data_IF_260190689054
#
_entry.id   IF_260190689054
#
_cell.length_a   1.000
_cell.length_b   1.000
_cell.length_c   1.000
_cell.angle_alpha   90.00
_cell.angle_beta   90.00
_cell.angle_gamma   90.00
#
_symmetry.space_group_name_H-M   'P 1'
#
loop_
_entity.id
_entity.type
_entity.pdbx_description
1 polymer ?
#
# COMPACT_ATOMS: atom_id res chain seq x y z
N UNK A 1 -14.90 8.92 -21.88
CA UNK A 1 -15.38 10.50 -21.92
C UNK A 1 -16.45 11.06 -22.76
N UNK A 2 -17.61 11.47 -22.61
CA UNK A 2 -18.81 12.00 -22.71
C UNK A 2 -18.25 13.07 -23.29
N UNK A 3 -18.61 13.52 -24.58
CA UNK A 3 -18.82 15.35 -25.31
C UNK A 3 -19.80 15.52 -25.53
N UNK A 4 -19.84 16.84 -24.50
CA UNK A 4 -21.38 17.43 -24.48
C UNK A 4 -20.99 19.09 -24.93
N UNK A 5 -21.84 19.66 -25.98
CA UNK A 5 -22.03 20.83 -26.30
C UNK A 5 -22.24 21.84 -25.26
N UNK A 6 -21.29 22.84 -25.76
CA UNK A 6 -21.75 24.39 -24.82
C UNK A 6 -21.63 25.12 -25.52
N UNK A 7 -22.85 26.10 -25.36
CA UNK A 7 -23.07 27.12 -26.12
C UNK A 7 -22.98 28.39 -25.50
N UNK A 8 -21.85 29.29 -25.75
CA UNK A 8 -21.56 30.79 -25.18
C UNK A 8 -22.43 31.64 -25.98
N UNK A 9 -23.18 32.92 -24.98
CA UNK A 9 -23.36 33.95 -25.44
C UNK A 9 -22.17 35.00 -25.60
N UNK A 10 -22.54 36.06 -26.10
CA UNK A 10 -21.67 36.91 -26.16
C UNK A 10 -21.56 37.79 -25.01
N UNK A 11 -20.61 38.21 -24.55
CA UNK A 11 -20.37 38.91 -22.66
C UNK A 11 -19.31 37.71 -21.99
N UNK A 12 -19.08 38.35 -21.20
CA UNK A 12 -17.75 38.09 -20.31
C UNK A 12 -18.49 36.89 -19.87
N UNK A 13 -17.36 36.03 -20.03
CA UNK A 13 -18.07 34.36 -19.76
C UNK A 13 -17.18 33.97 -18.53
N UNK A 14 -17.65 33.29 -17.32
CA UNK A 14 -16.62 32.60 -16.65
C UNK A 14 -16.64 30.99 -16.86
N UNK A 15 -15.27 30.40 -16.87
CA UNK A 15 -15.23 28.65 -16.74
C UNK A 15 -14.69 28.30 -15.78
N UNK A 16 -15.58 27.46 -15.05
CA UNK A 16 -14.98 26.78 -13.89
C UNK A 16 -14.44 25.24 -14.26
N UNK A 17 -13.13 25.02 -14.26
CA UNK A 17 -12.86 23.42 -14.13
C UNK A 17 -11.85 22.64 -12.79
N UNK A 18 -12.45 21.98 -13.36
CA UNK A 18 -12.60 20.74 -12.79
C UNK A 18 -11.44 19.50 -12.62
N UNK A 19 -10.18 19.77 -12.26
CA UNK A 19 -9.36 18.56 -12.42
C UNK A 19 -8.96 17.17 -11.42
N UNK A 20 -9.26 16.56 -11.48
CA UNK A 20 -8.85 14.93 -10.43
C UNK A 20 -7.80 14.25 -10.92
N UNK A 21 -7.09 13.72 -9.84
CA UNK A 21 -5.79 13.24 -9.69
C UNK A 21 -5.32 12.24 -11.00
N UNK A 22 -4.53 12.48 -11.60
CA UNK A 22 -3.70 11.55 -12.24
C UNK A 22 -2.28 11.65 -12.23
N UNK A 23 -1.52 10.68 -12.05
CA UNK A 23 0.11 10.91 -12.40
C UNK A 23 0.68 10.82 -13.59
N UNK A 24 1.70 11.78 -13.38
CA UNK A 24 2.69 12.18 -14.51
C UNK A 24 3.08 14.17 -14.87
N UNK A 25 3.62 14.52 -15.64
CA UNK A 25 4.42 15.67 -15.95
C UNK A 25 3.24 15.72 -17.21
N UNK A 26 2.21 16.62 -17.79
CA UNK A 26 2.27 17.54 -18.49
C UNK A 26 0.69 18.29 -18.54
N UNK A 27 0.84 19.62 -18.84
CA UNK A 27 -0.19 20.53 -18.62
C UNK A 27 -1.36 20.21 -19.58
N UNK A 28 -2.87 20.79 -19.57
CA UNK A 28 -3.61 21.27 -20.57
C UNK A 28 -3.48 21.96 -21.75
N UNK A 29 -4.33 21.65 -23.14
CA UNK A 29 -4.56 22.30 -23.94
C UNK A 29 -5.73 22.75 -24.19
N UNK A 30 -6.58 23.22 -24.63
CA UNK A 30 -7.89 23.56 -25.25
C UNK A 30 -7.80 23.91 -26.68
N UNK A 31 -8.50 23.35 -27.74
CA UNK A 31 -9.01 24.06 -28.87
C UNK A 31 -10.24 24.00 -29.33
N UNK A 32 -10.33 24.85 -29.95
CA UNK A 32 -11.89 25.12 -30.41
C UNK A 32 -11.74 24.50 -31.90
N UNK A 33 -12.70 23.58 -32.40
CA UNK A 33 -13.07 23.08 -33.68
C UNK A 33 -14.34 22.86 -33.63
N UNK A 34 -14.80 22.19 -35.04
CA UNK A 34 -16.24 22.45 -35.40
C UNK A 34 -16.69 21.05 -34.73
N UNK A 35 -18.01 20.67 -34.89
CA UNK A 35 -18.45 19.58 -33.74
C UNK A 35 -17.96 18.48 -34.27
N UNK A 36 -17.84 18.64 -35.51
CA UNK A 36 -16.86 17.41 -36.45
C UNK A 36 -15.68 16.97 -36.31
N UNK A 37 -15.04 18.03 -35.21
CA UNK A 37 -13.74 17.36 -34.97
C UNK A 37 -12.57 18.74 -36.09
N UNK A 38 -13.13 18.87 -36.80
CA UNK A 38 -11.81 19.51 -37.69
C UNK A 38 -11.68 21.04 -37.28
N UNK A 39 -10.52 21.77 -37.84
CA UNK A 39 -10.62 22.66 -37.65
C UNK A 39 -11.16 24.18 -38.04
N UNK A 40 -11.66 24.74 -37.05
CA UNK A 40 -12.49 25.83 -37.74
C UNK A 40 -11.95 26.78 -38.44
N UNK A 41 -12.73 26.73 -40.49
CA UNK A 41 -11.31 27.41 -41.12
C UNK A 41 -11.78 28.69 -40.68
N UNK A 42 -10.82 29.67 -41.19
CA UNK A 42 -10.19 31.31 -41.30
C UNK A 42 -9.85 31.21 -39.69
N UNK A 43 -9.60 31.00 -38.91
CA UNK A 43 -8.92 30.81 -37.72
C UNK A 43 -7.17 30.82 -38.12
N UNK A 44 -6.44 31.49 -37.88
CA UNK A 44 -5.06 31.57 -37.99
C UNK A 44 -4.80 32.19 -36.08
N UNK A 45 -4.12 30.80 -35.98
CA UNK A 45 -2.93 30.58 -34.98
C UNK A 45 -1.61 31.03 -34.55
N UNK A 46 -1.96 32.47 -33.73
CA UNK A 46 -0.45 33.08 -33.65
C UNK A 46 -0.11 33.10 -32.37
N UNK A 47 1.06 33.09 -31.67
CA UNK A 47 2.04 32.30 -32.58
C UNK A 47 1.29 30.96 -33.31
N UNK A 48 2.10 31.10 -34.59
CA UNK A 48 2.11 29.63 -35.08
C UNK A 48 3.17 28.88 -33.74
N UNK A 49 2.63 28.13 -32.97
CA UNK A 49 2.79 28.06 -31.34
C UNK A 49 3.98 28.18 -30.52
N UNK A 50 4.18 29.95 -30.26
CA UNK A 50 5.42 30.34 -29.31
C UNK A 50 5.08 31.40 -28.66
N UNK A 51 4.84 31.49 -27.41
CA UNK A 51 4.18 32.82 -26.37
C UNK A 51 2.50 32.68 -26.39
N UNK A 52 2.28 32.05 -25.18
CA UNK A 52 0.92 32.45 -24.88
C UNK A 52 0.61 34.10 -24.06
N UNK A 53 -0.56 34.80 -24.64
CA UNK A 53 -1.01 35.45 -23.36
C UNK A 53 -2.72 35.72 -23.20
N UNK A 54 -3.59 34.83 -23.53
CA UNK A 54 -4.86 35.29 -23.24
C UNK A 54 -5.68 34.29 -21.64
N UNK A 55 -4.56 33.70 -21.05
CA UNK A 55 -4.72 33.39 -19.60
C UNK A 55 -3.70 33.46 -18.69
N UNK A 56 -3.36 34.80 -18.06
CA UNK A 56 -2.56 35.17 -17.29
C UNK A 56 -2.54 35.17 -15.76
N UNK A 57 -3.88 35.13 -15.66
CA UNK A 57 -4.69 35.32 -14.22
C UNK A 57 -5.71 33.94 -13.77
N UNK A 58 -5.32 33.23 -12.87
CA UNK A 58 -6.51 32.19 -12.11
C UNK A 58 -6.98 32.46 -10.68
N UNK A 59 -7.96 32.50 -10.59
CA UNK A 59 -8.51 32.48 -9.23
C UNK A 59 -8.89 31.22 -8.73
N UNK A 60 -8.20 30.52 -8.14
CA UNK A 60 -7.86 29.35 -7.53
C UNK A 60 -8.73 29.07 -6.04
N UNK A 61 -9.29 28.02 -5.47
CA UNK A 61 -10.30 27.68 -4.18
C UNK A 61 -9.74 26.60 -3.73
N UNK A 62 -8.28 26.18 -3.88
CA UNK A 62 -7.75 25.02 -3.27
C UNK A 62 -8.16 23.98 -3.86
N UNK A 63 -7.67 22.59 -2.49
CA UNK A 63 -8.31 21.32 -2.92
C UNK A 63 -9.44 20.70 -2.70
N UNK A 64 -10.01 19.84 -3.13
CA UNK A 64 -11.28 19.37 -2.00
C UNK A 64 -11.14 18.11 -2.72
N UNK A 65 -11.62 17.54 -0.99
CA UNK A 65 -11.52 15.99 -1.04
C UNK A 65 -12.20 15.04 -1.10
N UNK A 66 -12.15 14.27 -2.25
CA UNK A 66 -13.66 12.98 -2.15
C UNK A 66 -12.98 11.68 -2.11
N UNK A 67 -13.49 10.64 -0.87
CA UNK A 67 -13.28 9.38 -1.15
C UNK A 67 -13.84 8.65 -2.45
N UNK A 68 -14.98 9.08 -2.99
CA UNK A 68 -15.50 8.55 -3.70
C UNK A 68 -15.36 9.05 -5.07
N UNK A 69 -13.95 7.87 -5.40
CA UNK A 69 -13.67 8.28 -7.22
C UNK A 69 -14.88 8.19 -8.46
N UNK A 70 -15.96 7.97 -7.89
CA UNK A 70 -16.45 8.22 -9.27
C UNK A 70 -17.60 9.63 -9.48
N UNK A 71 -17.62 10.43 -8.32
CA UNK A 71 -18.19 11.30 -8.16
C UNK A 71 -17.37 12.56 -7.95
N UNK A 72 -16.03 12.64 -8.11
CA UNK A 72 -14.88 13.62 -7.91
C UNK A 72 -15.48 14.93 -8.63
N UNK A 73 -15.61 14.48 -10.14
CA UNK A 73 -15.66 15.83 -10.66
C UNK A 73 -17.46 16.24 -11.21
N UNK A 74 -18.47 15.52 -10.40
CA UNK A 74 -19.92 15.66 -10.75
C UNK A 74 -20.38 15.62 -8.98
N UNK A 75 -19.70 16.42 -7.96
CA UNK A 75 -19.71 16.39 -6.86
C UNK A 75 -19.66 18.07 -6.94
N UNK A 76 -20.79 18.83 -6.41
CA UNK A 76 -20.31 20.16 -6.09
C UNK A 76 -20.17 20.67 -4.93
N UNK A 77 -19.13 21.45 -5.00
CA UNK A 77 -18.20 21.52 -4.09
C UNK A 77 -18.39 22.87 -3.13
N UNK A 78 -18.92 23.77 -4.04
CA UNK A 78 -19.32 25.45 -3.48
C UNK A 78 -20.67 25.35 -3.17
N UNK A 79 -21.59 24.04 -3.03
CA UNK A 79 -22.76 24.72 -2.66
C UNK A 79 -23.45 25.61 -4.02
N UNK A 80 -23.48 25.52 -5.12
CA UNK A 80 -24.21 25.99 -6.56
C UNK A 80 -23.25 26.45 -7.58
N UNK A 81 -22.25 25.38 -7.87
CA UNK A 81 -20.59 26.09 -8.98
C UNK A 81 -21.43 26.39 -10.04
N UNK A 82 -22.47 26.36 -10.93
CA UNK A 82 -22.90 26.92 -11.70
C UNK A 82 -23.26 28.47 -11.98
N UNK A 83 -23.07 29.26 -10.08
CA UNK A 83 -23.72 30.84 -10.22
C UNK A 83 -22.80 31.14 -9.56
N UNK A 84 -21.38 30.51 -8.97
CA UNK A 84 -20.18 30.77 -8.64
C UNK A 84 -19.90 32.24 -9.28
N UNK A 85 -19.59 33.32 -8.79
CA UNK A 85 -18.58 34.68 -9.50
C UNK A 85 -17.93 35.12 -8.35
N UNK A 86 -16.76 34.22 -7.96
CA UNK A 86 -16.14 35.23 -7.25
C UNK A 86 -14.76 35.82 -7.73
N UNK A 87 -14.12 36.86 -6.44
CA UNK A 87 -13.52 38.08 -6.62
C UNK A 87 -12.15 37.01 -5.81
N UNK A 88 -11.24 37.92 -5.66
CA UNK A 88 -10.12 37.44 -5.36
C UNK A 88 -10.25 37.51 -3.89
N UNK A 89 -9.80 37.02 -2.88
CA UNK A 89 -9.98 36.84 -1.31
C UNK A 89 -11.37 36.37 -0.96
N UNK A 90 -12.42 36.52 -1.56
CA UNK A 90 -13.87 35.80 -1.42
C UNK A 90 -13.74 34.64 -0.74
N UNK A 91 -14.40 34.56 0.37
CA UNK A 91 -14.41 32.85 0.92
C UNK A 91 -15.04 31.53 0.32
N UNK A 92 -14.13 30.72 0.14
CA UNK A 92 -14.70 29.48 -0.32
C UNK A 92 -14.72 28.52 1.36
N UNK A 93 -15.72 27.14 0.22
CA UNK A 93 -15.66 26.16 1.57
C UNK A 93 -14.65 25.53 2.28
N UNK A 94 -13.07 25.70 1.68
CA UNK A 94 -12.19 25.49 2.40
C UNK A 94 -11.36 26.52 1.65
N UNK A 95 -10.51 27.63 2.12
CA UNK A 95 -9.57 28.44 2.25
C UNK A 95 -10.65 30.25 1.31
N UNK A 96 -9.85 30.46 0.59
CA UNK A 96 -10.49 31.42 -0.12
C UNK A 96 -9.86 31.62 -1.26
N UNK A 97 -10.68 32.32 -2.35
CA UNK A 97 -10.05 32.13 -3.51
C UNK A 97 -9.14 33.39 -3.96
N UNK A 98 -7.95 32.52 -4.11
CA UNK A 98 -6.59 33.17 -4.64
C UNK A 98 -5.96 33.26 -5.71
N UNK A 99 -5.09 34.52 -5.98
CA UNK A 99 -5.10 34.98 -7.43
C UNK A 99 -3.46 33.76 -7.98
N UNK A 100 -3.63 33.19 -8.78
CA UNK A 100 -2.98 32.27 -9.28
C UNK A 100 -1.83 33.16 -9.90
N UNK A 101 -1.06 33.70 -10.74
CA UNK A 101 -0.33 34.24 -11.42
C UNK A 101 1.00 33.48 -11.46
N UNK A 102 1.24 32.93 -12.93
CA UNK A 102 1.98 31.53 -13.04
C UNK A 102 2.23 32.41 -14.95
N UNK A 103 3.43 31.76 -14.71
CA UNK A 103 3.90 31.94 -16.62
C UNK A 103 3.76 30.53 -17.48
N UNK A 104 3.87 30.53 -18.31
CA UNK A 104 2.74 29.99 -19.43
C UNK A 104 4.03 28.88 -19.78
N UNK A 105 3.37 27.43 -19.72
CA UNK A 105 2.17 27.09 -19.36
C UNK A 105 1.53 27.17 -17.72
N UNK A 106 0.55 27.49 -17.37
CA UNK A 106 0.27 28.14 -16.05
C UNK A 106 0.07 26.40 -15.01
N UNK A 107 1.40 25.68 -14.62
CA UNK A 107 2.00 25.12 -14.03
C UNK A 107 1.04 25.48 -12.67
N UNK A 108 -0.38 24.38 -12.71
CA UNK A 108 -0.98 24.27 -11.44
C UNK A 108 -0.09 23.68 -10.59
N UNK A 109 0.65 22.92 -10.80
CA UNK A 109 1.74 22.26 -9.63
C UNK A 109 3.04 23.16 -9.38
N UNK A 110 3.35 23.91 -10.01
CA UNK A 110 3.94 24.96 -9.75
C UNK A 110 3.30 25.94 -8.15
N UNK A 111 1.77 26.28 -8.74
CA UNK A 111 1.02 26.80 -7.89
C UNK A 111 0.97 26.34 -6.28
N UNK A 112 0.49 25.56 -6.45
CA UNK A 112 0.40 24.54 -5.18
C UNK A 112 1.77 23.83 -4.79
N UNK A 113 2.76 24.14 -5.35
CA UNK A 113 4.29 23.38 -4.86
C UNK A 113 5.15 25.24 -3.94
N UNK A 114 3.65 26.23 -3.39
CA UNK A 114 3.84 26.65 -2.60
C UNK A 114 4.42 25.98 -1.41
N UNK A 115 5.84 25.48 -1.25
CA UNK A 115 6.42 24.67 -0.31
C UNK A 115 6.73 25.84 0.78
N UNK A 116 5.45 25.62 1.71
CA UNK A 116 5.67 26.17 3.36
C UNK A 116 6.54 24.90 3.81
N UNK A 117 7.52 26.29 5.09
CA UNK A 117 8.34 24.85 5.76
C UNK A 117 7.75 24.10 6.83
N UNK A 118 7.67 23.09 6.48
CA UNK A 118 7.22 22.04 7.50
C UNK A 118 8.24 21.69 8.84
N UNK A 119 8.36 22.56 10.02
CA UNK A 119 8.83 22.27 10.93
C UNK A 119 8.51 21.52 12.01
N UNK A 120 9.33 20.68 12.79
CA UNK A 120 8.92 19.89 13.92
C UNK A 120 8.03 20.01 14.92
N UNK A 121 7.71 21.40 15.26
CA UNK A 121 6.06 21.99 16.21
C UNK A 121 5.12 22.23 14.88
N UNK A 122 5.39 21.96 14.06
CA UNK A 122 3.76 21.42 13.10
C UNK A 122 3.45 20.11 12.69
N UNK A 123 4.70 19.29 13.16
CA UNK A 123 4.17 18.08 13.18
C UNK A 123 3.55 17.26 14.66
N UNK A 124 4.11 17.87 15.87
CA UNK A 124 3.73 17.95 17.11
C UNK A 124 2.46 18.62 17.06
N UNK A 125 1.85 19.72 16.52
CA UNK A 125 1.02 20.33 16.95
C UNK A 125 -0.63 19.84 15.65
N UNK A 126 0.05 19.09 14.55
CA UNK A 126 -0.88 18.43 13.47
C UNK A 126 -1.17 17.01 14.40
N UNK A 127 -0.14 16.11 14.83
CA UNK A 127 0.12 14.72 15.05
C UNK A 127 -0.95 13.89 13.72
N UNK A 128 0.14 13.86 12.79
CA UNK A 128 -0.80 13.36 11.39
C UNK A 128 -0.74 12.15 11.44
N UNK A 129 -2.08 10.90 11.63
CA UNK A 129 -1.91 9.51 11.79
C UNK A 129 -1.47 8.37 10.79
N UNK A 130 -0.10 8.89 10.46
CA UNK A 130 0.91 7.65 9.79
C UNK A 130 1.64 7.16 10.82
N UNK A 131 1.47 5.58 10.17
CA UNK A 131 2.53 4.76 10.96
C UNK A 131 4.22 4.75 10.60
N UNK A 132 4.32 4.93 9.05
CA UNK A 132 5.49 5.12 8.56
C UNK A 132 5.94 6.43 7.59
N UNK A 133 7.14 6.77 8.08
CA UNK A 133 7.66 8.05 6.94
C UNK A 133 8.72 7.80 6.31
N UNK A 134 8.64 7.99 4.93
CA UNK A 134 9.73 8.19 4.06
C UNK A 134 10.52 9.74 3.80
N UNK A 135 11.10 10.44 4.21
CA UNK A 135 11.37 11.76 4.51
C UNK A 135 12.41 12.09 3.19
N UNK A 136 11.35 12.57 1.94
CA UNK A 136 12.03 12.92 1.25
C UNK A 136 12.68 14.22 1.12
N UNK A 137 13.40 14.71 2.27
CA UNK A 137 14.12 16.17 1.98
C UNK A 137 15.24 15.94 2.98
N UNK A 138 15.93 17.25 2.70
CA UNK A 138 17.35 17.34 3.03
C UNK A 138 17.42 17.76 4.32
N UNK A 139 18.17 16.72 5.05
CA UNK A 139 18.83 17.31 6.33
C UNK A 139 17.45 16.71 8.05
N UNK A 140 16.21 16.08 7.21
CA UNK A 140 15.51 15.59 8.39
C UNK A 140 16.16 15.08 9.54
N UNK A 141 16.93 13.93 9.24
CA UNK A 141 17.62 13.36 10.22
C UNK A 141 18.67 13.84 10.73
N UNK A 142 18.74 14.89 10.87
CA UNK A 142 20.27 15.25 11.87
C UNK A 142 19.76 15.10 13.19
N UNK A 143 20.28 13.93 13.79
CA UNK A 143 19.56 13.53 15.17
C UNK A 143 20.25 14.42 15.87
N UNK A 144 21.56 15.25 15.65
CA UNK A 144 22.54 15.84 16.15
C UNK A 144 21.74 17.31 17.03
N UNK A 145 21.13 17.79 16.07
CA UNK A 145 20.03 19.25 16.25
C UNK A 145 18.99 18.62 16.99
N UNK A 146 18.64 19.93 17.38
CA UNK A 146 18.00 19.90 18.75
C UNK A 146 16.98 19.84 17.99
N UNK A 147 15.38 19.19 18.42
CA UNK A 147 14.35 18.88 17.50
C UNK A 147 14.22 18.83 16.19
N UNK A 148 15.31 17.75 15.83
CA UNK A 148 15.48 17.06 14.33
C UNK A 148 13.85 16.66 13.62
N UNK A 149 13.74 16.72 12.27
CA UNK A 149 12.18 16.93 11.90
C UNK A 149 11.98 15.16 11.88
N UNK A 150 12.65 14.46 11.56
CA UNK A 150 12.97 12.70 11.49
C UNK A 150 11.73 12.82 12.94
N UNK A 151 12.83 12.97 13.93
CA UNK A 151 12.19 12.35 15.71
C UNK A 151 10.86 13.28 16.08
N UNK A 152 10.77 14.31 15.45
CA UNK A 152 9.40 15.04 15.62
C UNK A 152 8.21 14.27 14.68
N UNK A 153 8.28 13.56 14.28
CA UNK A 153 7.17 12.32 13.61
C UNK A 153 7.06 11.42 14.60
N UNK A 154 8.18 10.79 15.62
CA UNK A 154 8.10 9.39 15.64
C UNK A 154 7.83 9.53 17.99
N UNK A 155 8.88 10.95 18.19
CA UNK A 155 8.26 11.24 19.74
C UNK A 155 7.43 12.05 19.82
N UNK A 156 6.72 12.13 21.09
CA UNK A 156 5.62 13.05 21.12
C UNK A 156 4.31 13.04 19.87
N UNK A 157 4.37 12.12 19.20
CA UNK A 157 3.19 12.14 18.35
C UNK A 157 1.94 10.52 18.95
N UNK A 158 1.01 10.63 18.16
CA UNK A 158 0.31 9.20 18.74
C UNK A 158 0.60 8.03 17.82
N UNK A 159 0.88 8.47 16.01
CA UNK A 159 1.12 7.25 15.35
C UNK A 159 2.69 6.73 14.95
N UNK A 160 3.13 8.03 14.74
CA UNK A 160 4.57 7.56 14.08
C UNK A 160 5.38 6.56 14.92
N UNK A 161 5.57 5.30 14.15
CA UNK A 161 6.56 4.43 14.25
C UNK A 161 7.78 4.49 13.81
N UNK A 162 8.13 4.69 13.11
CA UNK A 162 9.37 4.78 12.56
C UNK A 162 9.56 6.01 11.06
N UNK A 163 10.32 6.79 10.96
CA UNK A 163 10.97 7.67 9.81
C UNK A 163 12.28 7.10 8.76
N UNK A 164 12.48 6.97 7.71
CA UNK A 164 13.47 7.08 7.04
C UNK A 164 13.76 8.84 6.51
N UNK A 165 15.28 8.69 6.90
CA UNK A 165 15.55 10.88 6.69
C UNK A 165 16.97 10.76 5.99
N UNK A 166 17.27 11.42 5.84
CA UNK A 166 19.01 11.93 5.50
C UNK A 166 19.49 12.91 6.42
N UNK A 167 20.17 12.55 7.31
CA UNK A 167 21.24 13.63 7.84
C UNK A 167 21.67 14.72 7.44
N UNK A 168 21.85 14.69 6.34
CA UNK A 168 22.31 15.90 5.59
C UNK A 168 21.54 16.41 3.93
N UNK A 169 22.55 16.94 2.77
CA UNK A 169 21.91 16.84 1.57
C UNK A 169 21.51 15.76 0.97
N UNK A 170 20.56 14.94 0.09
CA UNK A 170 20.32 14.08 0.10
C UNK A 170 18.66 13.41 0.33
N UNK A 171 18.57 12.20 -0.50
CA UNK A 171 17.42 11.32 0.40
C UNK A 171 17.24 9.88 -0.71
N UNK A 172 16.13 9.25 -0.18
CA UNK A 172 15.97 7.99 -1.11
C UNK A 172 15.84 8.20 -2.08
N UNK A 173 16.73 7.20 -3.11
CA UNK A 173 16.28 7.45 -4.77
C UNK A 173 16.05 5.89 -4.80
N UNK A 174 14.91 5.72 -5.94
CA UNK A 174 14.88 4.23 -6.37
C UNK A 174 13.97 3.64 -5.53
N UNK A 175 12.98 4.19 -5.15
CA UNK A 175 11.55 4.13 -4.04
C UNK A 175 11.47 2.35 -4.07
N UNK A 176 11.60 2.13 -5.25
CA UNK A 176 10.46 0.42 -5.82
C UNK A 176 11.89 -0.43 -4.90
N UNK A 177 12.90 -0.57 -4.73
CA UNK A 177 14.20 -1.16 -4.33
C UNK A 177 14.37 -1.26 -3.10
N UNK A 178 12.94 -0.42 -2.02
CA UNK A 178 12.93 -0.40 -0.99
C UNK A 178 11.38 -0.83 -0.36
N UNK A 179 10.59 -0.92 -1.23
CA UNK A 179 9.26 -1.06 -0.96
C UNK A 179 8.70 -2.32 -1.82
N UNK A 180 9.22 -2.71 -2.74
CA UNK A 180 9.21 -4.27 -2.85
C UNK A 180 9.83 -5.39 -2.19
N UNK A 181 11.30 -5.39 -0.99
CA UNK A 181 11.07 -6.34 -0.15
C UNK A 181 10.43 -6.03 0.92
N UNK A 182 9.94 -4.94 0.98
CA UNK A 182 8.40 -4.94 1.94
C UNK A 182 7.42 -5.48 2.10
N UNK A 183 6.85 -5.48 0.57
CA UNK A 183 5.88 -6.48 0.11
C UNK A 183 6.15 -7.77 0.21
N UNK A 184 7.12 -8.17 0.10
CA UNK A 184 7.89 -9.55 0.68
C UNK A 184 7.44 -9.82 1.77
N UNK A 185 7.16 -9.04 2.98
CA UNK A 185 7.39 -9.36 4.39
C UNK A 185 8.40 -9.17 5.13
N UNK A 186 9.62 -8.12 4.34
CA UNK A 186 10.68 -7.74 5.03
C UNK A 186 10.56 -6.33 6.08
N UNK A 187 11.92 -7.13 7.09
CA UNK A 187 11.42 -5.61 8.32
C UNK A 187 11.79 -4.24 7.23
N UNK A 188 11.18 -2.98 7.79
CA UNK A 188 11.89 -1.97 7.56
C UNK A 188 13.38 -1.50 7.42
N UNK A 189 14.03 -2.43 8.20
CA UNK A 189 15.87 -2.46 8.29
C UNK A 189 16.61 -3.08 7.45
N UNK A 190 15.45 -4.47 7.24
CA UNK A 190 16.06 -5.50 6.12
C UNK A 190 15.47 -4.55 4.58
N UNK A 191 14.78 -4.37 4.36
CA UNK A 191 14.02 -3.23 3.23
C UNK A 191 15.40 -2.12 2.61
N UNK A 192 15.76 -1.38 3.94
CA UNK A 192 16.60 -0.17 3.85
C UNK A 192 18.44 -0.79 3.44
N UNK A 193 18.37 -1.77 4.23
CA UNK A 193 19.68 -2.68 3.86
C UNK A 193 19.97 -3.41 2.39
N UNK A 194 18.69 -4.06 1.85
CA UNK A 194 18.55 -4.31 0.68
C UNK A 194 18.58 -2.74 -0.50
N UNK A 195 17.64 -2.02 -0.25
CA UNK A 195 18.11 -1.21 -1.03
C UNK A 195 19.33 -0.18 -0.98
N UNK A 196 19.90 -0.40 -0.30
CA UNK A 196 21.68 0.49 0.11
C UNK A 196 22.37 -0.56 -0.49
N UNK A 197 21.98 -1.65 -0.39
CA UNK A 197 23.31 -2.57 -1.25
C UNK A 197 23.02 -2.41 -2.65
N UNK A 198 21.35 -2.59 -3.13
CA UNK A 198 21.24 -2.64 -4.77
C UNK A 198 21.86 -1.50 -5.23
N UNK A 199 22.46 -0.53 -4.71
CA UNK A 199 22.87 0.92 -5.44
C UNK A 199 24.38 0.29 -5.85
N UNK A 200 25.14 -0.40 -5.10
CA UNK A 200 26.64 -0.44 -5.13
C UNK A 200 26.50 -0.87 -6.63
N UNK A 201 27.86 -0.77 -7.23
CA UNK A 201 29.09 -0.17 -6.72
C UNK A 201 28.28 1.52 -6.83
N UNK A 202 29.19 2.00 -5.39
CA UNK A 202 28.65 3.86 -5.56
C UNK A 202 29.50 4.86 -6.68
N UNK A 203 29.33 5.18 -6.83
CA UNK A 203 30.19 6.56 -7.98
C UNK A 203 30.11 7.50 -6.82
N UNK A 204 30.39 8.61 -6.59
CA UNK A 204 31.17 9.57 -5.86
C UNK A 204 29.74 10.62 -4.98
N UNK A 205 29.33 10.73 -6.02
CA UNK A 205 27.80 11.60 -6.22
C UNK A 205 26.96 10.94 -5.38
N UNK A 206 26.81 9.41 -5.49
CA UNK A 206 26.10 8.71 -4.48
C UNK A 206 26.28 8.42 -3.71
N UNK A 207 27.72 8.38 -3.02
CA UNK A 207 27.95 8.39 -1.72
C UNK A 207 28.13 9.79 -1.07
N UNK A 208 27.70 11.16 -1.95
CA UNK A 208 27.62 12.03 -1.46
C UNK A 208 26.38 12.58 -1.30
N UNK A 209 25.44 11.43 -2.02
CA UNK A 209 23.94 11.62 -1.65
C UNK A 209 23.36 10.58 -0.84
N UNK A 210 23.39 9.05 -0.68
CA UNK A 210 22.89 8.33 -0.26
C UNK A 210 23.74 8.59 1.44
N UNK A 211 25.14 8.65 1.54
CA UNK A 211 25.62 8.18 2.69
C UNK A 211 25.08 9.19 3.73
N UNK A 212 24.65 9.08 5.16
CA UNK A 212 23.54 9.74 5.79
C UNK A 212 22.39 9.36 5.68
N UNK A 213 21.88 8.68 4.57
CA UNK A 213 20.47 8.02 5.12
C UNK A 213 20.32 7.09 6.83
N UNK A 214 19.68 7.66 6.80
CA UNK A 214 19.16 7.19 8.74
C UNK A 214 17.59 6.30 8.84
N UNK A 215 18.01 5.28 9.70
CA UNK A 215 16.87 4.65 10.75
C UNK A 215 16.19 5.83 11.65
N UNK A 216 15.31 6.22 11.83
CA UNK A 216 14.86 6.59 13.23
C UNK A 216 13.45 5.78 13.54
N UNK A 217 13.57 4.77 14.62
CA UNK A 217 12.44 3.97 15.07
C UNK A 217 13.28 2.54 15.64
N UNK A 218 12.31 1.65 15.31
CA UNK A 218 12.56 0.26 15.41
C UNK A 218 12.23 -0.80 14.05
N UNK A 219 13.76 -0.49 13.58
CA UNK A 219 14.31 -1.27 11.98
C UNK A 219 13.30 -2.48 11.76
N UNK A 220 13.24 -3.27 13.30
CA UNK A 220 12.29 -5.08 12.89
C UNK A 220 11.28 -4.53 12.47
N UNK A 221 10.42 -3.50 12.87
CA UNK A 221 8.85 -3.13 12.00
C UNK A 221 8.91 -3.69 10.74
N UNK A 222 7.59 -4.51 10.53
CA UNK A 222 7.33 -4.97 9.53
C UNK A 222 6.04 -4.73 9.37
N UNK A 223 6.07 -4.40 7.82
CA UNK A 223 4.07 -4.01 7.32
C UNK A 223 3.37 -5.79 7.11
N UNK A 224 2.37 -5.38 7.92
CA UNK A 224 1.23 -6.22 8.65
C UNK A 224 -0.03 -6.19 7.11
N UNK A 225 0.33 -6.98 5.97
CA UNK A 225 -0.61 -7.37 4.90
C UNK A 225 -1.69 -8.28 5.77
N UNK A 226 -3.32 -7.37 5.94
CA UNK A 226 -4.09 -8.38 6.18
C UNK A 226 -4.83 -9.23 5.63
N UNK A 227 -4.12 -9.92 4.39
CA UNK A 227 -4.61 -10.85 3.18
C UNK A 227 -3.37 -11.73 2.81
N UNK A 228 -2.41 -11.39 2.91
CA UNK A 228 -1.51 -12.55 2.40
C UNK A 228 -0.29 -12.79 3.38
N UNK A 229 -0.61 -12.78 4.92
CA UNK A 229 0.49 -13.10 6.09
C UNK A 229 -0.23 -13.94 6.99
N UNK A 230 -1.36 -14.22 6.43
CA UNK A 230 -2.46 -15.55 7.16
C UNK A 230 -1.56 -16.54 6.82
N UNK A 231 -0.98 -17.94 7.81
CA UNK A 231 -0.93 -19.11 7.67
C UNK A 231 -1.90 -19.85 6.75
N UNK A 232 -1.20 -20.55 5.64
CA UNK A 232 -2.34 -21.52 5.33
C UNK A 232 -1.54 -23.15 5.50
N UNK A 233 -2.64 -24.37 5.61
CA UNK A 233 -1.74 -25.92 5.81
C UNK A 233 -3.05 -26.52 5.06
N UNK A 234 -1.83 -27.63 4.84
CA UNK A 234 -3.06 -28.71 3.56
C UNK A 234 -2.70 -30.05 4.90
N UNK A 235 -3.79 -31.09 4.99
CA UNK A 235 -3.66 -32.36 5.15
C UNK A 235 -3.24 -33.08 4.15
N UNK A 236 -1.98 -33.49 3.65
CA UNK A 236 -2.11 -34.38 2.58
C UNK A 236 -2.19 -35.97 2.96
N UNK A 237 -2.00 -36.28 4.22
CA UNK A 237 -2.59 -37.71 4.33
C UNK A 237 -3.42 -37.81 5.67
N UNK A 238 -3.79 -38.42 5.80
CA UNK A 238 -5.05 -39.09 4.85
C UNK A 238 -5.64 -38.16 3.87
N UNK A 239 -5.24 -39.26 2.17
CA UNK A 239 -6.13 -38.38 1.13
C UNK A 239 -7.50 -39.09 0.50
N UNK A 240 -7.85 -38.90 0.21
CA UNK A 240 -8.89 -39.88 -0.57
C UNK A 240 -8.92 -41.32 -0.67
N UNK A 241 -8.64 -42.08 -0.06
CA UNK A 241 -8.18 -43.28 -0.50
C UNK A 241 -8.47 -44.46 0.57
N UNK A 242 -8.54 -45.60 0.59
CA UNK A 242 -8.62 -46.71 1.62
C UNK A 242 -6.78 -46.99 1.87
N UNK A 243 -6.51 -47.02 3.17
CA UNK A 243 -5.14 -46.95 3.61
C UNK A 243 -5.03 -48.52 4.26
N UNK A 244 -4.46 -49.21 4.03
CA UNK A 244 -3.81 -50.63 4.87
C UNK A 244 -2.61 -50.82 5.30
N UNK A 245 -1.58 -50.19 6.40
CA UNK A 245 -0.85 -50.08 7.58
C UNK A 245 -0.38 -48.94 6.82
N UNK A 246 -0.61 -47.70 7.03
CA UNK A 246 0.03 -46.56 6.25
C UNK A 246 -0.21 -46.52 4.60
N UNK A 247 -0.29 -47.55 4.10
CA UNK A 247 -0.25 -47.77 2.73
C UNK A 247 -1.68 -47.51 2.31
N UNK A 248 -1.34 -46.74 0.61
CA UNK A 248 -2.48 -46.97 0.13
C UNK A 248 -2.76 -48.03 -0.92
N UNK A 249 -3.64 -48.97 -0.56
CA UNK A 249 -4.24 -49.60 -1.28
C UNK A 249 -5.43 -49.24 -2.52
N UNK A 250 -6.24 -48.78 -2.44
CA UNK A 250 -6.91 -47.82 -3.74
C UNK A 250 -7.66 -46.81 -3.53
N UNK A 251 -7.62 -46.08 -4.42
CA UNK A 251 -8.48 -44.40 -4.25
C UNK A 251 -9.92 -45.36 -3.91
N UNK A 252 -10.39 -43.67 -3.07
CA UNK A 252 -11.79 -43.69 -2.55
C UNK A 252 -12.38 -42.92 -2.26
N UNK A 253 -13.90 -42.44 -2.09
CA UNK A 253 -13.58 -41.03 -2.15
C UNK A 253 -14.08 -40.33 -0.59
N UNK A 254 -13.49 -41.10 -0.10
CA UNK A 254 -13.21 -40.32 1.47
C UNK A 254 -12.37 -41.44 2.33
N UNK A 255 -11.35 -40.80 3.24
CA UNK A 255 -10.30 -41.77 3.98
C UNK A 255 -10.80 -43.12 4.77
N UNK A 256 -10.15 -44.18 4.37
CA UNK A 256 -10.81 -45.29 5.31
C UNK A 256 -9.37 -45.89 5.77
N UNK A 257 -8.99 -46.16 7.09
CA UNK A 257 -8.01 -46.56 6.98
C UNK A 257 -7.94 -47.96 7.60
N UNK A 258 -7.14 -48.81 8.06
CA UNK A 258 -7.30 -49.95 8.06
C UNK A 258 -5.70 -50.43 8.99
N UNK A 259 -5.63 -50.40 10.28
CA UNK A 259 -4.30 -50.05 10.93
C UNK A 259 -3.56 -48.84 11.07
N UNK A 260 -2.54 -49.05 11.05
CA UNK A 260 -1.61 -47.27 11.81
C UNK A 260 -1.89 -46.67 10.38
N UNK A 261 -1.96 -44.99 10.55
CA UNK A 261 -1.27 -44.38 9.53
C UNK A 261 -0.46 -42.61 10.20
N UNK A 262 0.30 -42.44 9.18
CA UNK A 262 0.74 -41.37 9.47
C UNK A 262 -0.54 -40.02 9.03
N UNK A 263 -0.18 -39.09 9.83
CA UNK A 263 -0.62 -37.82 8.97
C UNK A 263 0.17 -36.98 9.03
N UNK A 264 0.28 -36.61 7.59
CA UNK A 264 1.06 -35.80 7.30
C UNK A 264 0.71 -34.38 6.81
N UNK A 265 1.09 -33.62 7.09
CA UNK A 265 0.35 -32.09 6.73
C UNK A 265 1.38 -31.00 6.07
N UNK A 266 1.18 -30.04 5.40
CA UNK A 266 1.74 -29.50 4.48
C UNK A 266 1.51 -27.76 4.79
N UNK A 267 2.32 -27.18 5.17
CA UNK A 267 2.09 -25.73 5.31
C UNK A 267 2.15 -25.31 4.00
N UNK A 268 1.51 -24.45 3.44
CA UNK A 268 1.06 -23.58 1.90
C UNK A 268 1.36 -22.38 1.34
N UNK A 269 1.11 -21.85 2.77
CA UNK A 269 1.89 -20.31 3.05
C UNK A 269 2.51 -20.50 4.62
N UNK A 270 3.52 -20.16 5.31
CA UNK A 270 3.96 -19.94 6.36
C UNK A 270 3.42 -18.77 7.06
N UNK A 271 2.81 -17.68 6.48
CA UNK A 271 2.45 -16.77 7.24
C UNK A 271 4.04 -15.83 7.18
N UNK A 272 4.14 -15.52 9.03
CA UNK A 272 5.29 -15.03 9.59
C UNK A 272 6.12 -15.40 9.83
N UNK A 273 5.78 -16.70 9.06
CA UNK A 273 7.14 -18.22 9.55
C UNK A 273 6.19 -19.04 10.64
N UNK A 274 5.86 -19.82 10.94
CA UNK A 274 5.43 -20.98 11.70
C UNK A 274 6.26 -21.41 13.07
N UNK A 275 5.48 -21.64 14.47
CA UNK A 275 6.11 -21.63 15.27
C UNK A 275 5.98 -22.95 15.90
N UNK A 276 4.76 -23.33 15.49
CA UNK A 276 4.45 -25.17 15.64
C UNK A 276 3.57 -25.52 14.92
N UNK A 277 3.24 -26.34 14.63
CA UNK A 277 1.98 -27.29 14.18
C UNK A 277 1.72 -28.25 14.93
N UNK A 278 0.20 -28.21 15.53
CA UNK A 278 -0.44 -29.37 16.89
C UNK A 278 -1.70 -29.63 16.27
N UNK A 279 -1.01 -31.36 15.71
CA UNK A 279 -1.94 -32.52 15.43
C UNK A 279 -2.94 -32.80 16.68
N UNK A 280 -4.08 -32.61 16.47
CA UNK A 280 -6.18 -33.24 17.42
C UNK A 280 -6.60 -34.05 16.72
N UNK A 281 -6.67 -35.43 17.45
CA UNK A 281 -7.78 -36.32 17.10
C UNK A 281 -8.79 -35.76 18.11
N UNK A 282 -10.25 -35.96 17.39
CA UNK A 282 -10.98 -35.97 18.02
C UNK A 282 -11.55 -34.59 19.21
N UNK A 283 -10.88 -33.54 19.03
CA UNK A 283 -10.61 -32.58 19.71
C UNK A 283 -9.90 -32.65 20.84
N UNK A 284 -8.54 -33.64 20.89
CA UNK A 284 -7.88 -34.15 21.88
C UNK A 284 -6.43 -33.49 21.30
N UNK A 285 -5.35 -32.92 21.67
CA UNK A 285 -4.09 -32.98 21.13
C UNK A 285 -3.03 -33.88 21.36
N UNK A 286 -2.43 -34.10 20.65
CA UNK A 286 -1.99 -35.56 20.21
C UNK A 286 -0.19 -35.41 20.15
N UNK A 287 0.06 -34.38 19.28
CA UNK A 287 1.66 -33.87 19.40
C UNK A 287 1.47 -32.16 18.82
N UNK A 288 2.66 -31.69 19.06
CA UNK A 288 3.08 -30.15 18.51
C UNK A 288 4.04 -30.30 18.07
N UNK A 289 4.50 -29.93 17.11
CA UNK A 289 6.05 -29.78 15.87
C UNK A 289 6.35 -28.90 15.46
N UNK A 290 7.63 -28.59 16.06
CA UNK A 290 7.77 -26.92 15.56
C UNK A 290 9.18 -26.80 14.32
N UNK A 291 9.40 -28.46 13.38
CA UNK A 291 10.07 -28.57 13.07
C UNK A 291 9.67 -29.21 11.53
N UNK A 292 9.57 -29.27 10.16
CA UNK A 292 9.21 -29.62 9.31
C UNK A 292 10.38 -31.21 8.69
N UNK A 293 9.13 -32.35 8.27
CA UNK A 293 8.20 -32.41 7.78
C UNK A 293 7.45 -32.09 8.86
N UNK A 294 6.09 -31.90 9.21
CA UNK A 294 4.98 -32.06 10.14
C UNK A 294 4.23 -33.35 9.58
N UNK A 295 4.28 -34.51 11.03
CA UNK A 295 4.00 -35.58 10.84
C UNK A 295 3.43 -36.04 12.25
N UNK A 296 2.53 -36.62 12.31
CA UNK A 296 2.17 -37.72 13.19
C UNK A 296 1.76 -38.83 13.03
N UNK A 297 1.96 -40.14 13.95
CA UNK A 297 1.72 -41.43 13.84
C UNK A 297 0.42 -41.75 14.83
N UNK A 298 -0.64 -42.38 13.97
CA UNK A 298 -1.85 -42.37 14.59
C UNK A 298 -1.98 -44.03 14.18
N UNK A 299 -1.41 -44.57 15.73
CA UNK A 299 -0.93 -45.93 16.17
C UNK A 299 -2.16 -46.59 17.42
N UNK A 300 -2.27 -45.38 18.12
CA UNK A 300 -3.67 -45.75 19.07
C UNK A 300 -4.71 -46.61 18.67
N UNK A 301 -5.57 -47.40 19.43
CA UNK A 301 -6.78 -48.49 19.15
C UNK A 301 -7.60 -47.07 18.66
N UNK A 302 -8.45 -47.28 17.73
CA UNK A 302 -9.69 -46.69 17.48
C UNK A 302 -10.15 -47.48 16.15
N UNK A 303 -11.64 -47.21 16.32
CA UNK A 303 -12.81 -47.72 15.70
C UNK A 303 -14.22 -46.60 15.49
N UNK A 304 -14.08 -46.61 14.35
CA UNK A 304 -15.28 -45.79 13.97
C UNK A 304 -14.77 -44.34 12.99
N UNK A 305 -15.62 -43.62 13.14
CA UNK A 305 -15.33 -41.94 12.45
C UNK A 305 -14.34 -41.60 13.65
N UNK A 306 -13.23 -40.56 12.73
CA UNK A 306 -12.27 -40.05 13.51
C UNK A 306 -12.31 -38.70 12.91
N UNK A 307 -12.24 -37.39 13.54
CA UNK A 307 -11.64 -36.13 12.92
C UNK A 307 -10.09 -35.89 13.50
N UNK A 308 -9.74 -35.31 12.52
CA UNK A 308 -8.54 -34.73 12.30
C UNK A 308 -8.33 -33.46 12.25
N UNK A 309 -7.78 -32.82 13.10
CA UNK A 309 -7.60 -31.44 12.71
C UNK A 309 -5.69 -30.95 13.15
N UNK A 310 -5.57 -29.96 12.16
CA UNK A 310 -4.01 -30.00 12.06
C UNK A 310 -4.15 -28.33 12.42
N UNK A 311 -3.41 -27.34 13.49
CA UNK A 311 -3.26 -26.00 12.89
C UNK A 311 -2.26 -25.57 13.39
N UNK A 312 -1.78 -24.60 12.48
CA UNK A 312 -0.26 -24.15 12.35
C UNK A 312 -0.46 -22.90 12.79
N UNK A 313 0.12 -22.22 13.51
CA UNK A 313 0.15 -21.00 14.34
C UNK A 313 1.47 -20.34 13.78
N UNK A 314 1.59 -19.26 13.67
CA UNK A 314 2.99 -18.31 12.68
C UNK A 314 3.11 -17.61 13.94
N UNK A 315 4.17 -16.73 13.77
CA UNK A 315 5.12 -16.27 14.83
C UNK A 315 4.27 -14.69 15.19
N UNK A 316 3.13 -14.32 14.47
CA UNK A 316 2.04 -13.08 14.98
C UNK A 316 0.85 -14.10 16.00
N UNK A 317 0.72 -15.22 16.23
CA UNK A 317 -0.51 -15.84 16.60
C UNK A 317 -1.56 -15.90 16.12
N UNK A 318 -1.52 -15.60 14.26
CA UNK A 318 -2.45 -15.87 13.40
C UNK A 318 -2.22 -17.82 13.61
N UNK A 319 -3.69 -18.21 12.99
CA UNK A 319 -3.86 -19.63 12.88
C UNK A 319 -4.09 -20.15 11.72
N UNK A 320 -3.90 -21.08 11.15
CA UNK A 320 -4.45 -21.71 10.28
C UNK A 320 -4.76 -23.55 10.34
N UNK A 321 -6.09 -24.09 9.65
CA UNK A 321 -6.74 -25.25 10.68
C UNK A 321 -7.25 -25.95 9.25
N UNK A 322 -6.08 -27.48 9.12
CA UNK A 322 -6.90 -28.06 8.23
C UNK A 322 -7.70 -29.07 8.98
N UNK A 323 -8.52 -29.41 8.00
CA UNK A 323 -9.35 -30.46 8.95
C UNK A 323 -9.82 -31.62 8.07
N UNK A 324 -9.88 -32.83 7.99
CA UNK A 324 -10.42 -33.87 7.73
C UNK A 324 -11.14 -34.69 8.53
N UNK A 325 -12.20 -35.62 8.40
CA UNK A 325 -12.96 -37.08 8.91
C UNK A 325 -12.39 -38.21 7.96
N UNK A 326 -11.99 -39.12 8.99
CA UNK A 326 -11.15 -40.22 8.77
C UNK A 326 -12.13 -41.72 8.93
N UNK A 327 -12.75 -42.63 8.64
CA UNK A 327 -13.02 -43.50 9.27
C UNK A 327 -11.67 -44.58 9.53
N UNK A 328 -11.31 -45.29 10.89
CA UNK A 328 -10.19 -46.10 11.18
C UNK A 328 -10.64 -47.04 12.06
N UNK A 329 -10.30 -47.94 11.35
CA UNK A 329 -10.25 -49.24 12.19
C UNK A 329 -9.04 -50.03 12.55
N UNK A 330 -8.39 -49.34 13.73
CA UNK A 330 -6.90 -49.48 14.27
C UNK A 330 -7.38 -50.32 15.61
N UNK A 331 -6.71 -51.96 16.06
CA UNK A 331 -7.28 -52.68 17.09
C UNK A 331 -6.29 -52.69 18.25
N UNK A 332 -4.74 -51.83 17.33
CA UNK A 332 -3.44 -51.89 18.20
C UNK A 332 -3.38 -53.52 18.59
N UNK A 333 -3.44 -54.45 17.59
CA UNK A 333 -2.38 -55.80 17.76
C UNK A 333 -1.24 -55.94 16.44
N UNK A 334 -0.19 -56.04 17.54
CA UNK A 334 1.03 -56.39 17.15
C UNK A 334 0.73 -57.82 16.05
#
# INVERSE_FOLDING_TARGET
MRKVNVTLHEGRNHLLVKISEWMGAHGFSARFATMDGQPVEGLTYDPVPATITYIGTWLVNGVYENSNRSTRLSTDYLGGETYVKPSEHDPAPDGTWELGIGGYPFDIGALFNHGDWVFSDTIQEVDPPVLFYNLFSCGPGRFTDKNYLAGSYIFHTTYGLITIASSKSGSMLYFKDFTEPLGEGKSIGEAFYLWFKKQAPYQEWEKEWYYGMVICGDPTLRLIHGSTNTPSIKIVKPSNSIYLFDSVLLPFYRPVVIGDITVEAMVTNPGMGIVNVTFMIDGEIKSVDDTPPYNYLLDDRHIGKCRIDVVAVDKLGNKAVGSTEVAVLNLNII
#
